data_IF_378759258195
#
_entry.id   IF_378759258195
#
_cell.length_a   1.000
_cell.length_b   1.000
_cell.length_c   1.000
_cell.angle_alpha   90.00
_cell.angle_beta   90.00
_cell.angle_gamma   90.00
#
_symmetry.space_group_name_H-M   'P 1'
#
loop_
_entity.id
_entity.type
_entity.pdbx_description
1 polymer ?
#
# COMPACT_ATOMS: atom_id res chain seq x y z
N UNK A 1 8.45 3.60 -21.19
CA UNK A 1 8.95 2.28 -22.05
C UNK A 1 9.26 1.96 -20.38
N UNK A 2 8.22 1.32 -19.36
CA UNK A 2 7.69 0.41 -19.45
C UNK A 2 6.72 -0.10 -19.06
N UNK A 3 5.48 -0.65 -20.36
CA UNK A 3 4.30 -0.84 -20.81
C UNK A 3 4.19 -2.38 -19.69
N UNK A 4 4.30 -1.91 -18.28
CA UNK A 4 3.90 -3.89 -17.40
C UNK A 4 2.70 -3.91 -18.01
N UNK A 5 2.23 -5.05 -17.66
CA UNK A 5 0.70 -5.66 -17.66
C UNK A 5 0.13 -4.77 -16.38
N UNK A 6 -1.18 -4.50 -15.81
CA UNK A 6 -1.68 -4.57 -14.64
C UNK A 6 -1.30 -5.07 -13.36
N UNK A 7 -1.58 -6.66 -13.83
CA UNK A 7 -0.83 -7.57 -12.97
C UNK A 7 0.34 -7.57 -12.48
N UNK A 8 1.66 -7.37 -13.61
CA UNK A 8 2.83 -7.28 -12.78
C UNK A 8 3.20 -5.89 -11.98
N UNK A 9 2.37 -5.13 -12.49
CA UNK A 9 2.82 -3.53 -11.43
C UNK A 9 2.21 -4.07 -10.20
N UNK A 10 0.74 -4.13 -9.85
CA UNK A 10 0.29 -4.86 -8.74
C UNK A 10 1.70 -5.88 -7.66
N UNK A 11 2.01 -6.63 -8.32
CA UNK A 11 2.69 -7.77 -7.93
C UNK A 11 4.30 -7.20 -7.53
N UNK A 12 4.40 -6.46 -8.33
CA UNK A 12 5.80 -5.44 -7.83
C UNK A 12 5.18 -4.70 -6.87
N UNK A 13 4.34 -3.66 -6.53
CA UNK A 13 4.05 -3.21 -5.22
C UNK A 13 4.39 -4.22 -4.11
N UNK A 14 3.60 -5.39 -4.05
CA UNK A 14 3.61 -6.15 -2.94
C UNK A 14 4.94 -6.87 -2.82
N UNK A 15 5.75 -6.84 -3.49
CA UNK A 15 6.77 -7.10 -3.32
C UNK A 15 7.99 -5.92 -2.63
N UNK A 16 7.73 -4.43 -2.93
CA UNK A 16 8.41 -3.86 -2.16
C UNK A 16 7.64 -3.60 -0.88
N UNK A 17 6.32 -3.61 -1.25
CA UNK A 17 5.58 -3.19 0.10
C UNK A 17 6.09 -4.49 1.32
N UNK A 18 6.72 -5.63 1.19
CA UNK A 18 6.62 -6.55 1.90
C UNK A 18 7.87 -6.78 2.72
N UNK A 19 9.37 -5.49 2.67
CA UNK A 19 9.74 -5.09 3.84
C UNK A 19 9.57 -4.19 4.60
N UNK A 20 8.09 -4.17 5.02
CA UNK A 20 7.34 -2.70 5.77
C UNK A 20 7.55 -3.77 7.07
N UNK A 21 8.02 -3.46 8.33
CA UNK A 21 8.40 -3.79 9.39
C UNK A 21 6.58 -3.65 10.50
N UNK A 22 6.12 -4.59 10.95
CA UNK A 22 5.28 -4.38 11.73
C UNK A 22 5.57 -3.72 12.82
N UNK A 23 4.44 -3.29 13.91
CA UNK A 23 4.85 -2.82 15.14
C UNK A 23 5.74 -4.23 16.14
N UNK A 24 6.32 -3.33 16.80
CA UNK A 24 7.44 -3.63 17.87
C UNK A 24 6.30 -4.78 18.89
N UNK A 25 5.68 -3.58 19.54
CA UNK A 25 4.75 -3.98 20.83
C UNK A 25 3.09 -3.87 20.26
N UNK A 26 2.45 -4.58 19.25
CA UNK A 26 1.22 -3.62 18.96
C UNK A 26 -0.09 -3.85 20.23
N UNK A 27 -0.45 -3.00 20.25
CA UNK A 27 -1.79 -3.07 21.19
C UNK A 27 -2.75 -3.19 20.68
N UNK A 28 -3.49 -4.58 21.46
CA UNK A 28 -4.17 -4.80 20.51
C UNK A 28 -5.93 -4.04 21.12
N UNK A 29 -5.93 -3.30 22.00
CA UNK A 29 -7.36 -2.44 22.13
C UNK A 29 -7.44 -1.36 21.14
N UNK A 30 -6.16 -1.02 20.59
CA UNK A 30 -6.16 -0.14 19.25
C UNK A 30 -6.04 -1.35 17.95
N UNK A 31 -6.15 -1.84 17.53
CA UNK A 31 -6.40 -3.23 16.71
C UNK A 31 -4.94 -3.11 15.32
N UNK A 32 -3.91 -3.01 16.14
CA UNK A 32 -2.76 -2.71 15.83
C UNK A 32 -2.25 -4.28 15.12
N UNK A 33 -2.93 -4.59 13.83
CA UNK A 33 -2.29 -5.46 13.01
C UNK A 33 -1.55 -4.66 11.73
N UNK A 34 -0.48 -5.22 11.04
CA UNK A 34 0.13 -4.90 10.25
C UNK A 34 -0.92 -4.92 8.50
N UNK A 35 -1.18 -4.12 7.69
CA UNK A 35 -2.00 -5.04 6.39
C UNK A 35 -1.11 -6.00 5.54
N UNK A 36 -1.38 -6.90 5.46
CA UNK A 36 -0.53 -7.51 4.66
C UNK A 36 -0.31 -7.13 3.32
N UNK A 37 1.01 -6.98 2.64
CA UNK A 37 1.25 -6.65 1.22
C UNK A 37 0.49 -6.56 0.55
N UNK A 38 0.47 -8.47 -0.12
CA UNK A 38 -0.51 -8.42 -1.22
C UNK A 38 -1.99 -7.34 -1.42
N UNK A 39 -2.62 -7.54 -0.02
CA UNK A 39 -4.01 -7.04 0.30
C UNK A 39 -3.60 -5.44 -0.45
N UNK A 40 -2.60 -4.68 0.95
CA UNK A 40 -2.35 -3.01 0.88
C UNK A 40 -2.13 -2.85 -0.98
N UNK A 41 -1.22 -3.90 -1.33
CA UNK A 41 -0.74 -3.65 -3.32
C UNK A 41 -2.13 -3.78 -4.19
N UNK A 42 -3.00 -4.32 -3.82
CA UNK A 42 -4.29 -4.55 -4.08
C UNK A 42 -5.15 -3.16 -4.04
N UNK A 43 -5.25 -3.18 -3.12
CA UNK A 43 -6.44 -1.97 -2.62
C UNK A 43 -5.52 -0.82 -3.45
N UNK A 44 -4.80 -0.40 -3.60
CA UNK A 44 -3.35 0.80 -4.02
C UNK A 44 -4.02 0.94 -5.79
N UNK A 45 -3.34 -0.66 -6.37
CA UNK A 45 -3.56 -0.57 -7.42
C UNK A 45 -5.16 -0.28 -7.98
N UNK A 46 -6.24 -0.69 -7.19
CA UNK A 46 -7.16 -0.47 -8.02
C UNK A 46 -7.43 1.18 -8.03
N UNK A 47 -7.03 1.90 -6.89
CA UNK A 47 -7.10 3.24 -6.54
C UNK A 47 -6.78 3.77 -7.50
N UNK A 48 -5.37 3.06 -8.57
CA UNK A 48 -4.39 3.93 -9.21
C UNK A 48 -5.07 3.99 -10.00
N UNK A 49 -5.37 2.73 -10.89
CA UNK A 49 -6.44 2.39 -11.95
C UNK A 49 -7.73 3.28 -12.05
N UNK A 50 -8.19 3.94 -10.85
CA UNK A 50 -9.57 4.88 -10.72
C UNK A 50 -8.98 5.94 -10.96
N UNK A 51 -7.86 6.26 -11.35
CA UNK A 51 -7.24 7.98 -11.39
C UNK A 51 -6.87 8.21 -9.78
N UNK A 52 -7.46 7.76 -8.65
CA UNK A 52 -7.54 8.34 -7.19
C UNK A 52 -6.42 8.55 -6.34
N UNK A 53 -4.96 8.02 -7.21
CA UNK A 53 -3.26 8.10 -6.51
C UNK A 53 -2.48 9.17 -7.27
N UNK A 54 -1.92 8.92 -8.49
CA UNK A 54 -1.69 10.14 -9.27
C UNK A 54 -1.84 11.50 -9.41
N UNK A 55 -1.01 12.69 -8.75
CA UNK A 55 -1.69 14.00 -8.55
C UNK A 55 -2.31 13.95 -7.60
N UNK A 56 -3.04 13.24 -6.97
CA UNK A 56 -3.68 13.41 -6.31
C UNK A 56 -3.43 13.50 -4.45
N UNK A 57 -4.02 14.36 -3.66
CA UNK A 57 -4.02 14.55 -2.30
C UNK A 57 -4.75 12.85 -1.35
N UNK A 58 -3.74 12.19 -1.13
CA UNK A 58 -4.01 10.84 -0.56
C UNK A 58 -4.01 10.94 1.13
N UNK A 59 -5.19 10.63 1.95
CA UNK A 59 -5.04 10.30 3.29
C UNK A 59 -5.47 8.88 3.89
N UNK A 60 -4.26 8.69 4.52
CA UNK A 60 -4.04 7.63 5.37
C UNK A 60 -4.97 7.67 6.64
N UNK A 61 -6.08 6.82 7.02
CA UNK A 61 -6.69 7.29 8.68
C UNK A 61 -6.42 6.03 9.34
N UNK A 62 -5.15 6.36 10.78
CA UNK A 62 -4.75 4.84 11.16
C UNK A 62 -4.08 4.14 10.70
N UNK A 63 -3.04 5.36 10.06
CA UNK A 63 -2.01 4.65 9.00
C UNK A 63 -0.83 3.31 9.73
N UNK A 64 -0.98 3.55 10.90
CA UNK A 64 -0.01 2.19 11.59
C UNK A 64 1.33 2.58 11.08
N UNK A 65 1.50 0.97 10.77
CA UNK A 65 3.01 0.81 10.02
C UNK A 65 3.36 1.85 8.63
N UNK A 66 2.53 2.58 7.90
CA UNK A 66 2.20 3.12 6.38
C UNK A 66 1.74 2.55 5.80
N UNK A 67 1.44 1.26 5.47
CA UNK A 67 1.47 0.60 4.66
C UNK A 67 1.24 0.92 3.51
N UNK A 68 -0.21 1.43 3.61
CA UNK A 68 -0.85 2.11 2.53
C UNK A 68 -0.49 3.17 2.19
N UNK A 69 0.06 4.29 2.62
CA UNK A 69 0.45 5.31 2.69
C UNK A 69 1.59 4.94 1.68
N UNK A 70 2.25 4.85 2.14
CA UNK A 70 3.81 3.70 1.19
C UNK A 70 3.32 3.46 0.01
N UNK A 71 2.50 2.12 -0.32
CA UNK A 71 1.81 1.86 -1.40
C UNK A 71 1.54 3.23 -2.86
N UNK A 72 0.85 4.08 -2.20
CA UNK A 72 0.22 5.59 -2.39
C UNK A 72 1.59 6.02 -3.28
N UNK A 73 2.63 6.14 -2.11
CA UNK A 73 3.29 7.15 -2.68
C UNK A 73 4.78 6.41 -3.59
N UNK A 74 4.57 5.26 -3.77
CA UNK A 74 5.32 4.30 -4.70
C UNK A 74 4.38 4.05 -5.96
N UNK A 75 3.23 4.32 -6.09
CA UNK A 75 2.40 4.71 -7.40
C UNK A 75 1.81 5.99 -8.30
N UNK A 76 2.56 7.00 -7.53
CA UNK A 76 2.32 8.43 -8.24
C UNK A 76 1.93 9.54 -6.87
#
# INVERSE_FOLDING_TARGET
MTDGTPGATRRRLAQELAVVAGFEDPRAPLEQYHTPPDLAAHIVHVADLQGDIEGETVVDLGCGTGMLALGAALRG
#
